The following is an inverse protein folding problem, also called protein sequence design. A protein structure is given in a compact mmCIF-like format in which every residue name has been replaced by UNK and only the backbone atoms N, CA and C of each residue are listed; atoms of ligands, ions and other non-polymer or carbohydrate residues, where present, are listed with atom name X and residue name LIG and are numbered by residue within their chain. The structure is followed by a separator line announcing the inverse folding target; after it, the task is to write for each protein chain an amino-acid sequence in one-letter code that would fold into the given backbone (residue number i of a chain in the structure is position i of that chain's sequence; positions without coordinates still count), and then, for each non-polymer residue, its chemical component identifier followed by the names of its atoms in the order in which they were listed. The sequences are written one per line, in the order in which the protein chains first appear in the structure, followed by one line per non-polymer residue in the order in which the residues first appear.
data_IF_385537894916
#
_entry.id   IF_385537894916
#
_cell.length_a   1.000
_cell.length_b   1.000
_cell.length_c   1.000
_cell.angle_alpha   90.00
_cell.angle_beta   90.00
_cell.angle_gamma   90.00
#
_symmetry.space_group_name_H-M   'P 1'
#
loop_
_entity.id
_entity.type
_entity.pdbx_description
1 polymer ?
#
# COMPACT_ATOMS: atom_id res chain seq x y z
N UNK A 1 15.75 -56.94 40.06
CA UNK A 1 15.59 -56.66 41.55
C UNK A 1 14.00 -55.45 41.14
N UNK A 2 12.88 -55.80 41.99
CA UNK A 2 12.14 -55.21 42.19
C UNK A 2 11.62 -53.97 43.27
N UNK A 3 11.06 -52.81 43.24
CA UNK A 3 10.37 -52.68 44.40
C UNK A 3 9.42 -51.29 43.88
N UNK A 4 7.95 -51.82 43.53
CA UNK A 4 7.45 -50.37 43.65
C UNK A 4 6.54 -50.88 45.26
N UNK A 5 6.29 -49.59 45.76
CA UNK A 5 5.09 -49.24 46.11
C UNK A 5 4.76 -47.76 46.11
N UNK A 6 3.79 -47.09 46.34
CA UNK A 6 2.08 -46.98 46.83
C UNK A 6 1.68 -45.30 46.29
N UNK A 7 0.20 -45.19 46.04
CA UNK A 7 -1.02 -44.94 46.03
C UNK A 7 -0.37 -43.44 48.12
N UNK A 8 -1.11 -42.46 47.42
CA UNK A 8 -1.39 -42.33 48.37
C UNK A 8 -2.59 -40.78 47.27
N UNK A 9 -4.16 -41.35 47.70
CA UNK A 9 -5.21 -40.00 47.09
C UNK A 9 -5.14 -39.44 48.27
N UNK A 10 -5.39 -37.81 47.93
CA UNK A 10 -5.99 -36.78 49.10
C UNK A 10 -7.17 -36.09 47.88
N UNK A 11 -8.56 -36.25 48.03
CA UNK A 11 -9.21 -34.91 47.88
C UNK A 11 -9.27 -34.07 48.63
N UNK A 12 -9.72 -32.88 48.16
CA UNK A 12 -9.82 -31.83 48.74
C UNK A 12 -10.77 -30.75 48.66
N UNK A 13 -11.97 -30.69 48.86
CA UNK A 13 -12.85 -30.39 48.75
C UNK A 13 -13.32 -28.52 48.03
N UNK A 14 -14.22 -28.35 47.49
CA UNK A 14 -14.69 -27.37 47.02
C UNK A 14 -14.78 -26.45 48.49
N UNK A 15 -14.63 -25.19 47.94
CA UNK A 15 -14.97 -23.79 48.67
C UNK A 15 -15.54 -22.62 47.66
N UNK A 16 -16.67 -22.50 47.37
CA UNK A 16 -16.45 -21.26 46.51
C UNK A 16 -16.69 -20.05 47.01
N UNK A 17 -15.79 -19.19 47.23
CA UNK A 17 -16.14 -17.45 47.55
C UNK A 17 -16.73 -17.20 46.28
N UNK A 18 -17.67 -16.23 46.75
CA UNK A 18 -17.99 -15.49 45.88
C UNK A 18 -17.66 -14.14 46.09
N UNK A 19 -16.49 -13.75 45.69
CA UNK A 19 -16.02 -12.21 45.21
C UNK A 19 -17.32 -11.35 44.41
N UNK A 20 -17.63 -10.38 45.53
CA UNK A 20 -18.71 -9.20 44.75
C UNK A 20 -18.10 -8.41 44.00
N UNK A 21 -18.15 -8.44 43.40
CA UNK A 21 -17.11 -7.18 42.16
C UNK A 21 -18.00 -6.06 42.13
N UNK A 22 -18.12 -4.67 43.05
CA UNK A 22 -18.24 -3.50 42.35
C UNK A 22 -19.12 -3.28 41.21
N UNK A 23 -20.37 -2.61 40.92
CA UNK A 23 -20.97 -2.24 39.38
C UNK A 23 -19.97 -0.84 38.82
N UNK A 24 -19.26 -0.87 37.97
CA UNK A 24 -18.39 0.33 37.81
C UNK A 24 -19.29 1.33 37.28
N UNK A 25 -20.33 1.84 37.09
CA UNK A 25 -20.99 2.70 35.89
C UNK A 25 -19.84 3.26 35.13
N UNK A 26 -21.08 2.88 33.83
CA UNK A 26 -19.55 2.79 32.04
C UNK A 26 -19.55 4.59 32.49
N UNK A 27 -18.62 4.91 32.27
CA UNK A 27 -17.85 6.28 31.77
C UNK A 27 -18.48 6.58 30.58
N UNK A 28 -19.32 7.51 29.99
CA UNK A 28 -19.63 7.98 28.71
C UNK A 28 -18.61 8.27 27.99
N UNK A 29 -17.93 7.56 27.42
CA UNK A 29 -17.24 7.84 26.45
C UNK A 29 -17.26 9.07 25.36
N UNK A 30 -16.94 10.42 24.98
CA UNK A 30 -17.52 10.95 24.21
C UNK A 30 -17.40 10.08 22.79
N UNK A 31 -18.34 9.98 22.14
CA UNK A 31 -18.22 9.77 20.19
C UNK A 31 -17.61 10.47 20.28
N UNK A 32 -16.27 9.84 19.25
CA UNK A 32 -15.44 10.35 18.64
C UNK A 32 -16.25 9.92 17.20
N UNK A 33 -16.41 11.30 16.39
CA UNK A 33 -16.92 11.01 15.34
C UNK A 33 -16.20 9.48 14.50
N UNK A 34 -16.16 8.85 14.03
CA UNK A 34 -15.32 7.94 13.19
C UNK A 34 -16.00 8.46 12.07
N UNK A 35 -15.61 9.26 10.98
CA UNK A 35 -15.96 9.48 10.09
C UNK A 35 -15.73 8.18 9.04
N UNK A 36 -16.25 7.39 8.60
CA UNK A 36 -16.27 6.61 7.93
C UNK A 36 -15.43 6.73 6.44
N UNK A 37 -14.38 6.80 6.60
CA UNK A 37 -13.72 6.73 4.51
C UNK A 37 -14.06 6.00 4.27
N UNK A 38 -15.09 6.62 3.19
CA UNK A 38 -15.21 5.78 2.29
C UNK A 38 -14.30 5.12 1.12
N UNK A 39 -14.18 4.10 0.88
CA UNK A 39 -13.21 3.77 -0.08
C UNK A 39 -14.07 4.11 -1.18
N UNK A 40 -13.84 5.29 -1.92
CA UNK A 40 -13.96 5.39 -3.41
C UNK A 40 -12.74 4.57 -4.16
N UNK A 41 -13.08 3.33 -4.57
CA UNK A 41 -11.77 2.57 -5.44
C UNK A 41 -12.13 3.21 -6.82
N UNK A 42 -10.92 3.94 -6.23
CA UNK A 42 -9.98 5.09 -7.49
C UNK A 42 -9.68 4.11 -8.49
N UNK A 43 -11.02 3.99 -9.37
CA UNK A 43 -10.08 2.92 -11.00
C UNK A 43 -9.74 4.11 -11.34
N UNK A 44 -7.98 3.37 -11.66
CA UNK A 44 -7.31 3.75 -12.75
C UNK A 44 -7.42 3.56 -14.00
N UNK A 45 -8.24 4.49 -14.70
CA UNK A 45 -8.44 4.48 -16.13
C UNK A 45 -7.10 5.05 -16.71
N UNK A 46 -6.81 3.72 -17.37
CA UNK A 46 -5.36 4.10 -18.29
C UNK A 46 -4.78 5.16 -19.20
N UNK A 47 -4.34 5.75 -19.35
CA UNK A 47 -4.29 6.75 -20.38
C UNK A 47 -4.43 6.64 -21.78
N UNK A 48 -5.21 7.09 -22.47
CA UNK A 48 -5.79 6.24 -24.02
C UNK A 48 -4.42 6.38 -24.58
N UNK A 49 -3.50 5.56 -24.89
CA UNK A 49 -2.28 5.65 -26.06
C UNK A 49 -2.58 6.51 -27.26
N UNK A 50 -1.69 7.61 -27.44
CA UNK A 50 -1.85 8.93 -28.44
C UNK A 50 -3.60 9.95 -28.60
N UNK A 51 -3.82 9.98 -27.09
CA UNK A 51 -4.71 10.73 -26.79
C UNK A 51 -4.34 11.60 -25.84
N UNK A 52 -4.05 13.09 -26.50
CA UNK A 52 -4.21 14.35 -25.13
C UNK A 52 -5.47 14.95 -25.27
N UNK A 53 -6.27 14.14 -25.12
CA UNK A 53 -7.99 14.70 -24.95
C UNK A 53 -8.08 15.29 -23.92
N UNK A 54 -8.66 16.24 -23.39
CA UNK A 54 -8.63 16.81 -22.26
C UNK A 54 -9.60 15.79 -21.24
N UNK A 55 -9.31 16.25 -19.95
CA UNK A 55 -10.59 14.70 -18.64
C UNK A 55 -11.37 15.80 -18.65
N UNK A 56 -12.47 15.00 -18.85
CA UNK A 56 -13.41 16.01 -17.95
C UNK A 56 -13.51 16.31 -16.64
N UNK A 57 -13.01 15.21 -15.85
CA UNK A 57 -12.75 15.25 -14.22
C UNK A 57 -11.23 14.94 -14.10
N UNK A 58 -10.38 15.89 -14.18
CA UNK A 58 -9.20 15.19 -13.43
C UNK A 58 -9.50 14.57 -12.15
N UNK A 59 -8.68 13.40 -11.97
CA UNK A 59 -8.93 12.91 -10.47
C UNK A 59 -7.43 12.65 -9.62
N UNK A 60 -7.78 13.04 -8.54
CA UNK A 60 -6.21 13.28 -7.28
C UNK A 60 -5.72 12.01 -7.81
N UNK A 61 -4.31 12.49 -7.61
CA UNK A 61 -3.39 10.91 -7.49
C UNK A 61 -3.40 10.83 -6.03
N UNK A 62 -3.37 8.89 -5.91
CA UNK A 62 -3.45 8.44 -4.50
C UNK A 62 -2.13 7.65 -3.89
N UNK A 63 -1.62 8.21 -3.03
CA UNK A 63 -0.95 7.26 -2.33
C UNK A 63 -1.19 5.79 -2.10
N UNK A 64 -0.01 5.12 -2.56
CA UNK A 64 -0.06 3.68 -2.19
C UNK A 64 0.90 3.36 -1.35
N UNK A 65 0.25 3.13 -0.19
CA UNK A 65 0.62 2.79 1.28
C UNK A 65 -0.10 1.15 1.69
N UNK A 66 0.86 0.41 2.57
CA UNK A 66 -0.19 -0.62 2.97
C UNK A 66 -0.93 -1.71 2.12
N UNK A 67 -0.45 -1.75 1.02
CA UNK A 67 -0.87 -2.44 -0.18
C UNK A 67 -2.01 -1.49 -0.60
N UNK A 68 -2.46 -0.64 -0.30
CA UNK A 68 -3.91 0.01 -0.68
C UNK A 68 -3.65 1.77 -1.44
N UNK A 69 -4.51 2.02 -1.84
CA UNK A 69 -4.26 3.34 -2.38
C UNK A 69 -5.75 4.50 -1.07
N UNK A 70 -4.63 5.41 -1.16
CA UNK A 70 -4.63 5.99 0.17
C UNK A 70 -4.80 7.30 -0.36
N UNK A 71 -6.30 8.56 -0.57
CA UNK A 71 -6.27 9.46 -1.20
C UNK A 71 -5.87 10.29 0.20
N UNK A 72 -4.72 11.27 -0.30
CA UNK A 72 -4.35 12.39 0.98
C UNK A 72 -5.02 13.25 1.84
N UNK A 73 -4.96 13.76 2.95
CA UNK A 73 -5.62 14.50 3.56
C UNK A 73 -4.60 16.26 3.63
N UNK A 74 -4.42 15.97 2.36
CA UNK A 74 -3.29 17.66 2.58
C UNK A 74 -4.08 18.34 1.93
N UNK A 75 -3.88 19.73 2.24
CA UNK A 75 -4.36 20.79 1.45
C UNK A 75 -3.92 21.67 0.04
N UNK A 76 -2.72 20.78 0.27
CA UNK A 76 -1.66 21.33 -1.07
C UNK A 76 -1.51 19.81 -1.93
N UNK A 77 -1.79 20.65 -3.34
CA UNK A 77 -1.62 19.84 -4.23
C UNK A 77 -0.99 20.59 -5.37
N UNK A 78 -0.25 19.99 -6.42
CA UNK A 78 0.25 20.41 -7.16
C UNK A 78 -0.58 20.14 -8.78
N UNK A 79 -0.87 20.63 -9.03
CA UNK A 79 -1.13 20.41 -10.44
C UNK A 79 -0.16 19.89 -11.37
N UNK A 80 -0.87 18.56 -12.38
CA UNK A 80 0.05 18.02 -13.20
C UNK A 80 -0.74 18.49 -14.61
N UNK A 81 -0.31 19.27 -15.65
CA UNK A 81 -0.30 19.10 -16.92
C UNK A 81 -0.35 18.92 -17.99
N UNK A 82 -0.56 17.89 -18.87
CA UNK A 82 0.08 17.75 -20.11
C UNK A 82 0.80 18.98 -20.77
N UNK A 83 2.32 18.65 -21.02
CA UNK A 83 2.61 19.83 -21.57
C UNK A 83 2.78 20.22 -23.14
N UNK A 84 2.03 19.36 -23.95
CA UNK A 84 1.62 19.43 -25.15
C UNK A 84 0.15 20.47 -25.50
N UNK A 85 -0.32 19.94 -24.17
CA UNK A 85 -2.16 20.91 -24.34
C UNK A 85 -2.31 22.08 -23.05
N UNK A 86 -1.05 21.51 -22.29
CA UNK A 86 -1.67 22.47 -21.03
C UNK A 86 -2.86 22.06 -20.46
N UNK A 87 -3.43 20.80 -20.65
CA UNK A 87 -4.88 20.31 -19.86
C UNK A 87 -4.26 19.59 -18.65
N UNK A 88 -5.29 20.30 -17.71
CA UNK A 88 -5.02 19.63 -16.29
C UNK A 88 -4.88 17.86 -16.64
N UNK A 89 -3.63 16.91 -16.17
CA UNK A 89 -4.37 15.30 -16.43
C UNK A 89 -4.47 15.18 -14.82
N UNK A 90 -3.86 15.27 -13.42
CA UNK A 90 -4.44 14.87 -12.32
C UNK A 90 -3.56 15.89 -11.49
N UNK A 91 -3.62 15.63 -9.93
CA UNK A 91 -3.14 16.59 -8.92
C UNK A 91 -2.52 15.83 -8.17
N UNK A 92 -1.34 15.76 -7.73
CA UNK A 92 -0.67 15.10 -6.89
C UNK A 92 -0.36 15.60 -5.59
N UNK A 93 -0.38 15.49 -4.46
CA UNK A 93 -0.48 15.48 -3.50
C UNK A 93 1.04 15.79 -2.79
N UNK A 94 0.67 16.89 -1.97
CA UNK A 94 1.85 17.38 -0.63
C UNK A 94 1.54 16.43 0.12
N UNK A 95 2.01 15.18 0.16
CA UNK A 95 1.67 14.16 1.23
C UNK A 95 2.31 14.81 3.19
N UNK A 96 1.10 14.31 3.62
CA UNK A 96 1.72 15.16 4.96
C UNK A 96 2.65 14.37 5.95
N UNK A 97 3.54 15.00 7.03
CA UNK A 97 4.06 13.92 7.34
C UNK A 97 3.85 13.25 8.36
N UNK A 98 2.44 12.99 8.31
CA UNK A 98 1.63 11.87 9.16
C UNK A 98 1.63 10.75 8.51
N UNK A 99 1.25 11.11 7.31
CA UNK A 99 1.00 10.07 6.09
C UNK A 99 2.61 9.48 5.91
N UNK A 100 3.42 10.41 5.73
CA UNK A 100 4.77 9.73 5.02
C UNK A 100 5.20 9.14 6.54
N UNK A 101 5.25 9.36 7.68
CA UNK A 101 5.29 8.65 9.14
C UNK A 101 4.81 7.42 8.38
N UNK A 102 3.15 7.23 8.76
CA UNK A 102 1.92 5.75 8.47
C UNK A 102 3.22 4.99 7.30
N UNK A 103 3.57 5.90 6.06
CA UNK A 103 4.00 4.70 4.87
C UNK A 103 5.80 4.21 5.21
N UNK A 104 6.78 4.77 6.20
CA UNK A 104 7.78 4.36 6.94
C UNK A 104 7.40 3.32 7.48
N UNK A 105 6.49 3.64 8.73
CA UNK A 105 6.38 2.56 9.77
C UNK A 105 5.96 1.10 9.11
N UNK A 106 4.74 1.80 7.88
CA UNK A 106 4.79 0.11 7.27
C UNK A 106 5.48 -0.50 6.51
N UNK A 107 6.26 0.09 6.05
CA UNK A 107 7.53 -0.55 5.37
C UNK A 107 8.30 -1.40 6.31
N UNK A 108 8.61 -0.46 7.66
CA UNK A 108 9.46 -1.49 8.96
C UNK A 108 8.55 -2.50 8.83
N UNK A 109 7.45 -2.36 9.28
CA UNK A 109 6.87 -3.40 10.00
C UNK A 109 6.61 -4.66 8.88
N UNK A 110 6.77 -4.53 7.38
CA UNK A 110 7.04 -5.72 6.42
C UNK A 110 8.18 -6.17 6.43
N UNK A 111 9.23 -5.53 6.68
CA UNK A 111 10.81 -5.65 6.84
C UNK A 111 11.46 -7.50 7.23
N UNK A 112 10.80 -7.84 8.37
CA UNK A 112 11.05 -9.00 9.28
C UNK A 112 10.68 -9.75 8.42
N UNK A 113 9.80 -9.91 7.59
CA UNK A 113 9.24 -10.91 6.82
C UNK A 113 9.74 -10.71 6.03
N UNK A 114 10.11 -10.13 5.24
CA UNK A 114 10.99 -9.71 3.91
C UNK A 114 12.27 -10.03 4.08
N UNK A 115 12.76 -10.06 4.78
CA UNK A 115 14.44 -10.62 5.22
C UNK A 115 14.61 -12.10 5.67
N UNK A 116 12.97 -12.02 6.17
CA UNK A 116 13.17 -14.15 6.24
C UNK A 116 13.19 -14.65 4.82
N UNK A 117 12.92 -13.97 4.11
CA UNK A 117 11.79 -14.83 2.32
C UNK A 117 13.77 -15.03 1.92
N UNK A 118 13.38 -16.05 1.47
CA UNK A 118 14.63 -16.94 0.53
C UNK A 118 15.39 -16.41 -0.68
N UNK A 119 16.43 -15.49 -0.83
CA UNK A 119 16.48 -15.39 -2.44
C UNK A 119 15.82 -15.87 -3.73
N UNK A 120 15.45 -17.16 -3.45
CA UNK A 120 14.85 -17.95 -4.70
C UNK A 120 13.36 -17.31 -4.97
N UNK A 121 12.45 -16.72 -3.39
CA UNK A 121 11.39 -16.43 -3.79
C UNK A 121 11.50 -14.62 -4.12
N UNK A 122 12.96 -14.37 -3.75
CA UNK A 122 12.30 -12.90 -4.11
C UNK A 122 12.46 -12.48 -5.45
N UNK A 123 13.63 -13.40 -5.95
CA UNK A 123 13.99 -13.61 -7.11
C UNK A 123 12.40 -14.05 -8.63
N UNK A 124 11.98 -14.59 -8.25
CA UNK A 124 11.00 -15.09 -8.49
C UNK A 124 9.63 -14.00 -8.48
N UNK A 125 9.49 -13.05 -7.51
CA UNK A 125 8.80 -11.95 -7.15
C UNK A 125 9.32 -10.78 -8.17
N UNK A 126 10.81 -10.53 -8.51
CA UNK A 126 11.10 -9.65 -9.36
C UNK A 126 10.97 -10.40 -10.94
N UNK A 127 10.94 -11.44 -11.28
CA UNK A 127 10.83 -12.26 -12.68
C UNK A 127 9.53 -11.36 -12.74
N UNK A 128 8.51 -11.87 -11.93
CA UNK A 128 7.24 -11.49 -12.38
C UNK A 128 6.61 -10.07 -12.53
N UNK A 129 7.56 -9.28 -11.78
CA UNK A 129 7.28 -7.81 -11.88
C UNK A 129 7.89 -7.67 -13.25
N UNK A 130 8.91 -7.89 -13.59
CA UNK A 130 9.64 -8.06 -15.05
C UNK A 130 9.08 -8.05 -16.53
N UNK A 131 7.94 -9.34 -16.07
CA UNK A 131 7.30 -10.02 -16.91
C UNK A 131 6.22 -8.83 -17.02
N UNK A 132 5.54 -8.29 -15.78
CA UNK A 132 4.63 -7.36 -15.64
C UNK A 132 4.54 -5.99 -16.70
N UNK A 133 5.83 -5.89 -16.01
CA UNK A 133 6.61 -4.43 -17.09
C UNK A 133 6.65 -4.39 -18.34
N UNK A 134 7.15 -5.71 -18.97
CA UNK A 134 6.83 -6.19 -20.50
C UNK A 134 5.61 -6.31 -20.91
N UNK A 135 4.60 -6.28 -19.98
CA UNK A 135 2.77 -6.59 -20.71
C UNK A 135 2.24 -5.37 -20.67
N UNK A 136 2.96 -4.51 -20.34
CA UNK A 136 2.70 -3.42 -19.97
C UNK A 136 3.13 -2.36 -20.41
N UNK A 137 3.55 -2.24 -20.98
CA UNK A 137 4.89 -1.22 -21.92
C UNK A 137 4.57 -0.38 -22.70
N UNK A 138 3.86 -0.30 -23.74
CA UNK A 138 3.21 0.37 -24.26
C UNK A 138 2.19 1.49 -23.40
N UNK A 139 1.57 0.70 -22.45
CA UNK A 139 0.60 1.97 -21.70
C UNK A 139 1.85 2.78 -20.42
N UNK A 140 2.66 2.12 -20.30
CA UNK A 140 3.89 2.90 -19.25
C UNK A 140 4.66 3.68 -20.11
N UNK A 141 4.41 3.85 -21.56
CA UNK A 141 5.33 4.63 -21.84
C UNK A 141 4.25 5.73 -22.72
N UNK A 142 3.18 5.25 -23.02
CA UNK A 142 2.01 6.35 -22.77
C UNK A 142 2.05 7.43 -21.78
N UNK A 143 2.09 6.84 -20.18
CA UNK A 143 1.75 7.61 -18.83
C UNK A 143 3.13 8.74 -19.34
N UNK A 144 4.21 8.23 -19.50
CA UNK A 144 5.41 8.92 -19.15
C UNK A 144 4.78 10.03 -20.77
N UNK A 145 4.88 9.91 -22.28
CA UNK A 145 4.36 10.68 -22.91
C UNK A 145 4.04 11.91 -22.81
N UNK A 146 2.52 11.45 -22.34
CA UNK A 146 1.38 11.92 -21.92
C UNK A 146 2.25 13.40 -20.29
N UNK A 147 2.46 12.73 -19.38
CA UNK A 147 3.24 13.66 -18.78
C UNK A 147 4.28 14.41 -18.65
N UNK A 148 5.28 14.09 -19.51
CA UNK A 148 6.32 14.44 -19.53
C UNK A 148 6.44 15.35 -21.34
N UNK A 149 5.78 14.82 -21.83
CA UNK A 149 5.50 15.75 -23.30
C UNK A 149 6.98 14.92 -24.33
N UNK A 150 7.67 14.10 -24.16
CA UNK A 150 8.22 13.39 -24.86
C UNK A 150 7.74 12.58 -25.98
N UNK A 151 8.81 11.94 -26.83
CA UNK A 151 8.05 10.99 -27.96
C UNK A 151 8.00 9.54 -27.32
N UNK A 152 6.97 8.71 -27.92
CA UNK A 152 6.75 7.82 -27.35
C UNK A 152 7.65 6.31 -27.64
N UNK A 153 8.14 6.74 -28.74
CA UNK A 153 9.63 6.01 -28.73
C UNK A 153 10.43 6.29 -27.78
N UNK A 154 10.91 7.26 -27.35
CA UNK A 154 11.70 8.05 -26.30
C UNK A 154 10.79 7.19 -24.61
N UNK A 155 9.52 7.54 -24.56
CA UNK A 155 9.40 6.66 -23.35
C UNK A 155 9.07 5.43 -23.34
N UNK A 156 9.35 4.55 -24.39
CA UNK A 156 9.55 3.14 -24.73
C UNK A 156 10.79 2.86 -23.91
N UNK A 157 11.69 3.77 -24.21
CA UNK A 157 13.21 3.54 -23.86
C UNK A 157 13.93 3.93 -22.58
N UNK A 158 12.81 4.72 -22.21
CA UNK A 158 12.81 4.80 -20.31
C UNK A 158 12.03 3.62 -19.92
N UNK A 159 10.87 3.03 -20.20
CA UNK A 159 10.61 1.73 -19.68
C UNK A 159 11.86 0.59 -19.78
N UNK A 160 12.79 1.18 -20.97
CA UNK A 160 13.83 -0.48 -21.68
C UNK A 160 14.78 0.12 -20.36
N UNK A 161 14.97 1.25 -20.23
CA UNK A 161 16.18 1.56 -18.51
C UNK A 161 15.97 0.89 -17.29
N UNK A 162 14.73 1.22 -17.52
CA UNK A 162 13.80 0.36 -16.01
C UNK A 162 14.09 -0.92 -15.84
N UNK A 163 13.52 -1.98 -16.84
CA UNK A 163 13.65 -3.07 -17.30
C UNK A 163 15.65 -3.66 -17.00
N UNK A 164 16.46 -3.25 -17.80
CA UNK A 164 17.56 -3.59 -17.33
C UNK A 164 18.31 -3.29 -16.34
N UNK A 165 17.47 -2.26 -15.24
CA UNK A 165 18.06 -2.27 -13.60
C UNK A 165 17.56 -3.52 -12.93
N UNK A 166 16.23 -4.00 -13.39
CA UNK A 166 15.60 -4.60 -12.49
C UNK A 166 16.35 -6.37 -12.82
N UNK A 167 17.28 -6.48 -13.96
CA UNK A 167 17.89 -7.42 -14.13
C UNK A 167 19.44 -7.76 -13.88
N UNK A 168 19.43 -6.37 -13.01
CA UNK A 168 21.08 -6.42 -12.74
C UNK A 168 21.27 -6.88 -11.22
N UNK A 169 19.50 -6.25 -10.49
CA UNK A 169 19.73 -6.74 -9.17
C UNK A 169 19.95 -8.66 -9.17
N UNK A 170 20.72 -9.33 -9.22
CA UNK A 170 20.71 -10.92 -9.13
C UNK A 170 21.69 -11.24 -8.12
#
# INVERSE_FOLDING_TARGET
MQIVPSRSFLRLSRRAHAILVPSILPLRTSSSSNRLFTQSSVRFVPPRVNSHAKLDQPYPTANFIDNKFVVSDTDEWIDLHDPATNHLLTRVPQSTDAELRAAVASATAAFPQWKATSILKRQQILFDFTALIRKNWDRLAASITLEQGKTFQDAKGDVLRGLQVSWSVR
#
